data_IF_399944510941
#
_entry.id   IF_399944510941
#
_cell.length_a   1.000
_cell.length_b   1.000
_cell.length_c   1.000
_cell.angle_alpha   90.00
_cell.angle_beta   90.00
_cell.angle_gamma   90.00
#
_symmetry.space_group_name_H-M   'P 1'
#
loop_
_entity.id
_entity.type
_entity.pdbx_description
1 polymer ?
#
# COMPACT_ATOMS: atom_id res chain seq x y z
N UNK A 1 -1.05 26.87 -4.97
CA UNK A 1 -0.23 27.98 -5.73
C UNK A 1 -0.22 27.85 -7.21
N UNK A 2 -0.26 28.32 -8.41
CA UNK A 2 0.09 28.37 -9.71
C UNK A 2 1.29 28.14 -9.89
N UNK A 3 1.66 27.63 -11.08
CA UNK A 3 2.95 27.05 -11.31
C UNK A 3 3.21 28.22 -12.53
N UNK A 4 4.64 28.41 -12.31
CA UNK A 4 5.38 29.35 -13.59
C UNK A 4 5.46 29.00 -15.04
N UNK A 5 5.33 29.67 -16.26
CA UNK A 5 5.10 29.33 -17.44
C UNK A 5 6.46 28.39 -17.79
N UNK A 6 7.64 28.90 -17.14
CA UNK A 6 8.80 27.97 -17.32
C UNK A 6 8.58 26.70 -16.41
N UNK A 7 8.06 26.26 -15.12
CA UNK A 7 7.38 24.81 -14.83
C UNK A 7 6.55 24.35 -15.44
N UNK A 8 5.64 24.92 -16.42
CA UNK A 8 5.03 24.31 -17.15
C UNK A 8 5.32 23.88 -17.98
N UNK A 9 6.39 24.30 -18.93
CA UNK A 9 7.40 23.98 -20.04
C UNK A 9 7.87 22.81 -19.81
N UNK A 10 8.64 23.12 -18.51
CA UNK A 10 9.67 21.73 -18.13
C UNK A 10 8.65 20.79 -17.75
N UNK A 11 7.51 21.00 -16.94
CA UNK A 11 6.62 19.18 -17.02
C UNK A 11 5.75 18.92 -18.18
N UNK A 12 5.75 19.50 -19.23
CA UNK A 12 5.44 19.43 -20.19
C UNK A 12 6.46 19.10 -21.46
N UNK A 13 7.37 19.33 -21.28
CA UNK A 13 8.89 18.80 -22.19
C UNK A 13 9.30 17.05 -21.58
N UNK A 14 9.49 16.93 -20.02
CA UNK A 14 10.05 16.01 -19.01
C UNK A 14 8.74 14.98 -20.05
N UNK A 15 7.35 15.65 -19.95
CA UNK A 15 6.03 14.49 -20.20
C UNK A 15 6.14 13.97 -21.57
N UNK A 16 6.53 14.89 -22.50
CA UNK A 16 6.80 14.12 -24.31
C UNK A 16 8.00 13.66 -24.63
N UNK A 17 9.31 13.54 -23.38
CA UNK A 17 9.95 12.97 -23.46
C UNK A 17 9.88 11.43 -23.16
N UNK A 18 8.82 11.27 -21.81
CA UNK A 18 8.95 9.99 -21.55
C UNK A 18 7.81 8.97 -21.82
N UNK A 19 6.39 9.79 -22.92
CA UNK A 19 5.61 9.45 -23.77
C UNK A 19 6.29 9.12 -25.15
N UNK A 20 7.85 9.87 -25.76
CA UNK A 20 8.58 8.70 -26.48
C UNK A 20 9.45 8.10 -25.75
N UNK A 21 9.63 7.93 -24.79
CA UNK A 21 10.27 6.51 -24.56
C UNK A 21 9.35 5.84 -24.72
N UNK A 22 8.27 6.19 -23.81
CA UNK A 22 7.20 4.42 -23.81
C UNK A 22 6.83 3.95 -25.34
N UNK A 23 6.67 4.95 -26.57
CA UNK A 23 6.65 4.17 -27.48
C UNK A 23 7.84 3.87 -27.97
N UNK A 24 9.12 4.15 -28.12
CA UNK A 24 9.79 3.84 -28.38
C UNK A 24 10.38 1.84 -27.77
N UNK A 25 9.93 1.62 -26.77
CA UNK A 25 9.83 0.31 -26.10
C UNK A 25 8.80 -0.22 -25.97
N UNK A 26 7.42 0.09 -27.00
CA UNK A 26 6.70 -0.30 -27.57
C UNK A 26 6.89 -1.27 -29.22
N UNK A 27 7.69 0.03 -29.89
CA UNK A 27 7.84 -0.14 -31.55
C UNK A 27 9.00 -0.71 -31.54
N UNK A 28 9.88 -0.78 -30.95
CA UNK A 28 11.91 -1.69 -30.83
C UNK A 28 11.59 -2.38 -29.47
N UNK A 29 11.10 -3.21 -28.84
CA UNK A 29 11.31 -3.20 -27.29
C UNK A 29 12.73 -4.10 -27.33
N UNK A 30 13.42 -5.11 -28.00
CA UNK A 30 14.82 -5.10 -28.18
C UNK A 30 15.80 -4.21 -27.79
N UNK A 31 15.59 -3.02 -29.24
CA UNK A 31 16.26 -2.04 -29.19
C UNK A 31 16.32 -1.20 -27.92
N UNK A 32 15.37 -0.65 -27.54
CA UNK A 32 15.49 0.21 -26.88
C UNK A 32 15.57 -0.24 -25.33
N UNK A 33 15.43 -1.91 -24.43
CA UNK A 33 15.95 -2.09 -23.68
C UNK A 33 17.55 -2.16 -23.46
N UNK A 34 18.01 -2.59 -24.55
CA UNK A 34 19.25 -2.51 -25.26
C UNK A 34 19.85 -1.16 -24.64
N UNK A 35 19.21 -0.45 -25.41
CA UNK A 35 20.01 1.12 -25.02
C UNK A 35 19.65 1.83 -23.95
N UNK A 36 18.07 1.19 -23.01
CA UNK A 36 18.24 1.61 -21.13
C UNK A 36 19.75 0.71 -20.74
N UNK A 37 19.71 -0.52 -21.02
CA UNK A 37 20.59 -1.16 -20.11
C UNK A 37 22.29 -0.55 -20.34
N UNK A 38 22.29 -0.34 -21.44
CA UNK A 38 23.95 0.62 -22.11
C UNK A 38 23.88 2.16 -21.09
N UNK A 39 22.66 2.52 -21.53
CA UNK A 39 22.83 4.15 -20.88
C UNK A 39 23.05 3.98 -19.12
N UNK A 40 21.98 3.61 -18.53
CA UNK A 40 22.39 3.00 -17.37
C UNK A 40 24.05 2.33 -16.80
N UNK A 41 24.26 1.78 -17.21
CA UNK A 41 25.82 0.89 -17.47
C UNK A 41 26.93 1.97 -17.74
N UNK A 42 26.59 3.04 -19.04
CA UNK A 42 27.41 4.26 -19.17
C UNK A 42 27.66 5.03 -18.07
N UNK A 43 26.24 5.45 -17.84
CA UNK A 43 26.11 6.58 -16.88
C UNK A 43 26.58 6.19 -15.29
N UNK A 44 26.76 5.09 -14.87
CA UNK A 44 27.19 4.70 -13.85
C UNK A 44 28.35 4.25 -13.63
N UNK A 45 29.01 3.72 -14.65
CA UNK A 45 30.57 3.94 -14.87
C UNK A 45 31.04 5.40 -14.89
N UNK A 46 30.58 6.37 -15.21
CA UNK A 46 30.78 7.87 -15.09
C UNK A 46 31.06 7.98 -13.49
N UNK A 47 29.84 7.95 -12.93
CA UNK A 47 29.16 8.71 -11.67
C UNK A 47 30.53 7.68 -10.91
N UNK A 48 31.12 6.43 -10.93
CA UNK A 48 31.52 5.57 -10.41
C UNK A 48 32.86 6.29 -9.79
N UNK A 49 33.37 6.32 -11.81
CA UNK A 49 34.89 7.15 -12.04
C UNK A 49 34.77 9.00 -11.56
N UNK A 50 34.15 9.38 -11.31
CA UNK A 50 33.79 10.74 -11.00
C UNK A 50 34.11 10.70 -9.75
N UNK A 51 33.21 9.67 -8.70
CA UNK A 51 33.41 9.69 -7.27
C UNK A 51 34.55 9.11 -6.53
N UNK A 52 35.15 8.15 -7.34
CA UNK A 52 36.99 7.90 -7.62
C UNK A 52 38.06 8.89 -7.86
N UNK A 53 37.78 9.85 -8.33
CA UNK A 53 38.43 10.93 -8.79
C UNK A 53 38.65 11.41 -7.58
N UNK A 54 37.09 12.27 -7.34
CA UNK A 54 37.26 12.70 -6.48
C UNK A 54 37.60 12.76 -4.64
N UNK A 55 37.65 11.37 -4.39
CA UNK A 55 37.98 10.91 -3.22
C UNK A 55 39.64 11.02 -3.17
N UNK A 56 40.35 10.85 -4.83
CA UNK A 56 41.45 10.71 -4.73
C UNK A 56 42.00 12.08 -4.58
N UNK A 57 41.13 13.22 -5.41
CA UNK A 57 42.07 14.61 -5.09
C UNK A 57 41.52 15.36 -4.25
N UNK A 58 40.37 15.09 -3.00
CA UNK A 58 40.11 15.37 -2.09
C UNK A 58 41.55 15.09 -0.78
N UNK A 59 42.39 16.28 -0.86
CA UNK A 59 43.20 15.89 -0.01
C UNK A 59 43.24 15.96 1.83
N UNK A 60 41.79 15.78 1.83
CA UNK A 60 41.63 14.99 3.48
C UNK A 60 41.30 13.84 3.31
N UNK A 61 41.41 12.86 3.33
CA UNK A 61 41.23 11.75 3.29
C UNK A 61 41.18 11.61 4.64
N UNK A 62 39.79 11.23 5.49
CA UNK A 62 39.49 11.24 6.57
C UNK A 62 39.70 9.64 7.05
N UNK A 63 39.70 8.46 6.01
CA UNK A 63 40.12 7.14 6.22
C UNK A 63 40.42 6.24 5.08
N UNK A 64 40.48 5.23 5.02
CA UNK A 64 41.02 4.68 3.89
C UNK A 64 39.59 3.96 3.87
N UNK A 65 38.31 3.80 4.48
CA UNK A 65 37.29 3.20 3.97
C UNK A 65 36.30 3.71 2.99
N UNK A 66 36.83 5.21 2.34
CA UNK A 66 36.11 6.35 1.70
C UNK A 66 36.91 5.67 0.16
N UNK A 67 37.87 5.26 -0.05
CA UNK A 67 38.79 4.80 -0.72
C UNK A 67 38.34 3.41 -1.31
N UNK A 68 38.42 2.34 -0.51
CA UNK A 68 37.50 1.61 -0.41
C UNK A 68 36.36 1.16 -1.31
N UNK A 69 35.33 2.14 -0.63
CA UNK A 69 34.01 2.01 -1.02
C UNK A 69 33.85 2.60 -2.58
N UNK A 70 34.73 4.16 -3.05
CA UNK A 70 34.82 4.01 -4.81
C UNK A 70 35.50 2.62 -5.34
N UNK A 71 36.62 2.48 -4.51
CA UNK A 71 36.67 1.05 -5.99
C UNK A 71 35.91 0.02 -5.76
N UNK A 72 34.84 -0.59 -4.47
CA UNK A 72 33.91 -0.96 -4.66
C UNK A 72 33.12 -1.09 -5.75
N UNK A 73 32.35 0.33 -5.29
CA UNK A 73 31.18 0.97 -6.61
C UNK A 73 32.13 0.73 -8.05
N UNK A 74 32.90 1.46 -8.47
CA UNK A 74 33.70 1.31 -10.07
C UNK A 74 33.68 -0.30 -10.11
N UNK A 75 33.91 -1.05 -9.27
CA UNK A 75 33.89 -3.05 -9.52
C UNK A 75 32.58 -3.25 -9.93
N UNK A 76 31.41 -2.58 -9.09
CA UNK A 76 30.48 -3.01 -9.74
C UNK A 76 29.53 -2.26 -10.72
N UNK A 77 30.04 -1.39 -10.99
CA UNK A 77 30.02 -1.02 -12.26
C UNK A 77 30.43 -1.19 -13.56
N UNK A 78 31.51 -1.84 -13.66
CA UNK A 78 31.91 -2.28 -14.48
C UNK A 78 31.53 -3.74 -14.60
N UNK A 79 31.53 -4.56 -13.35
CA UNK A 79 30.83 -5.67 -13.63
C UNK A 79 29.44 -5.56 -14.49
N UNK A 80 28.49 -4.81 -13.85
CA UNK A 80 27.28 -4.38 -14.34
C UNK A 80 27.61 -4.34 -16.23
N UNK A 81 28.28 -3.19 -16.10
CA UNK A 81 28.44 -2.84 -17.94
C UNK A 81 29.30 -4.00 -18.65
N UNK A 82 29.93 -5.34 -17.85
CA UNK A 82 30.31 -6.67 -19.27
C UNK A 82 28.71 -7.54 -18.70
N UNK A 83 28.33 -7.48 -17.53
CA UNK A 83 27.48 -8.70 -17.42
C UNK A 83 26.26 -7.68 -18.28
N UNK A 84 26.11 -6.75 -18.68
CA UNK A 84 24.93 -6.16 -19.64
C UNK A 84 24.00 -6.97 -20.49
N UNK A 85 24.26 -7.67 -21.05
CA UNK A 85 23.95 -8.30 -22.16
C UNK A 85 22.61 -9.49 -21.32
N UNK A 86 23.31 -10.15 -19.82
CA UNK A 86 23.14 -11.24 -19.24
C UNK A 86 21.88 -10.44 -18.43
N UNK A 87 22.01 -9.19 -17.92
CA UNK A 87 21.08 -8.39 -17.57
C UNK A 87 19.79 -7.85 -18.47
N UNK A 88 20.05 -7.49 -19.55
CA UNK A 88 19.05 -7.06 -20.86
C UNK A 88 18.38 -8.75 -20.77
N UNK A 89 18.73 -9.96 -21.24
CA UNK A 89 18.00 -10.79 -20.91
C UNK A 89 17.20 -11.25 -19.64
N UNK A 90 17.46 -10.85 -18.42
CA UNK A 90 16.97 -11.61 -17.04
C UNK A 90 15.68 -9.98 -16.93
N UNK A 91 15.46 -8.90 -17.52
CA UNK A 91 14.77 -8.47 -16.89
C UNK A 91 13.36 -8.92 -17.65
N UNK A 92 13.21 -9.08 -18.79
CA UNK A 92 11.87 -9.72 -19.51
C UNK A 92 11.59 -11.41 -18.87
N UNK A 93 12.64 -12.07 -18.47
CA UNK A 93 12.65 -13.48 -18.08
C UNK A 93 11.90 -13.01 -16.30
N UNK A 94 12.72 -12.24 -15.72
CA UNK A 94 12.05 -12.03 -14.23
C UNK A 94 10.73 -11.50 -14.54
N UNK A 95 10.28 -10.98 -15.45
CA UNK A 95 8.96 -10.39 -15.99
C UNK A 95 7.88 -11.65 -16.19
N UNK A 96 8.28 -12.48 -16.95
CA UNK A 96 7.50 -13.62 -17.48
C UNK A 96 7.57 -14.35 -16.10
N UNK A 97 8.08 -14.27 -15.35
CA UNK A 97 8.82 -15.48 -13.92
C UNK A 97 7.30 -14.75 -13.08
N UNK A 98 7.37 -13.11 -13.25
CA UNK A 98 6.24 -13.02 -11.76
C UNK A 98 4.78 -12.82 -12.46
N UNK A 99 4.91 -12.31 -14.11
CA UNK A 99 3.47 -12.86 -14.86
C UNK A 99 3.06 -14.81 -13.85
N UNK A 100 4.02 -15.90 -14.69
CA UNK A 100 3.35 -16.76 -14.02
C UNK A 100 2.74 -17.24 -12.67
N UNK A 101 3.58 -16.32 -11.67
CA UNK A 101 3.60 -16.32 -10.08
C UNK A 101 2.23 -15.55 -9.79
N UNK A 102 1.68 -14.49 -10.94
CA UNK A 102 0.40 -13.89 -10.85
C UNK A 102 -0.74 -15.44 -10.72
N UNK A 103 -0.05 -15.81 -11.94
CA UNK A 103 -1.49 -17.13 -12.14
C UNK A 103 -1.66 -17.49 -11.26
N UNK A 104 -0.71 -18.03 -10.45
CA UNK A 104 -0.82 -18.98 -9.13
C UNK A 104 -1.61 -18.28 -8.22
N UNK A 105 -1.80 -17.03 -7.90
CA UNK A 105 -2.21 -16.16 -7.38
C UNK A 105 -3.95 -16.24 -7.65
N UNK A 106 -4.13 -16.17 -9.00
CA UNK A 106 -5.59 -16.05 -9.27
C UNK A 106 -6.64 -17.19 -9.17
N UNK A 107 -5.39 -18.09 -9.73
CA UNK A 107 -6.20 -20.05 -9.25
C UNK A 107 -6.45 -19.97 -7.76
N UNK A 108 -5.47 -19.92 -6.74
CA UNK A 108 -6.05 -20.00 -5.69
C UNK A 108 -6.76 -18.75 -5.28
N UNK A 109 -6.95 -17.73 -5.48
CA UNK A 109 -8.31 -16.85 -5.38
C UNK A 109 -9.52 -17.37 -6.33
N UNK A 110 -9.60 -17.75 -7.22
CA UNK A 110 -10.77 -18.70 -8.04
C UNK A 110 -11.07 -19.96 -7.06
N UNK A 111 -10.13 -20.31 -6.57
CA UNK A 111 -10.42 -21.82 -5.17
C UNK A 111 -10.99 -21.11 -3.96
N UNK A 112 -11.01 -19.93 -3.33
CA UNK A 112 -11.06 -19.45 -2.14
C UNK A 112 -12.73 -18.76 -2.47
N UNK A 113 -12.35 -18.46 -3.72
CA UNK A 113 -13.97 -17.53 -3.52
C UNK A 113 -15.07 -19.00 -4.12
N UNK A 114 -14.72 -19.93 -4.80
CA UNK A 114 -15.27 -20.76 -5.14
C UNK A 114 -16.05 -21.32 -3.62
N UNK A 115 -14.79 -22.15 -2.66
CA UNK A 115 -15.70 -22.72 -1.68
C UNK A 115 -16.12 -21.30 -0.65
N UNK A 116 -15.85 -20.32 -0.97
CA UNK A 116 -16.62 -19.21 0.07
C UNK A 116 -18.19 -18.59 -0.57
N UNK A 117 -18.50 -19.38 -1.84
CA UNK A 117 -19.55 -18.92 -2.34
C UNK A 117 -19.51 -16.99 -2.70
N UNK A 118 -18.09 -16.80 -2.83
CA UNK A 118 -18.57 -15.52 -3.66
C UNK A 118 -18.46 -15.31 -5.44
N UNK A 119 -19.03 -13.89 -5.55
CA UNK A 119 -19.37 -14.16 -7.20
C UNK A 119 -17.55 -14.12 -7.94
N UNK A 120 -17.53 -14.17 -8.97
CA UNK A 120 -16.78 -14.00 -10.11
C UNK A 120 -15.50 -15.25 -10.38
N UNK A 121 -15.40 -16.07 -9.29
CA UNK A 121 -14.49 -17.25 -8.94
C UNK A 121 -14.21 -17.81 -10.44
N UNK A 122 -14.97 -17.84 -11.81
CA UNK A 122 -15.00 -17.95 -12.70
C UNK A 122 -14.10 -17.37 -13.88
N UNK A 123 -14.30 -15.84 -13.21
CA UNK A 123 -13.18 -15.05 -14.00
C UNK A 123 -11.43 -15.01 -13.32
N UNK A 124 -11.42 -15.41 -12.17
CA UNK A 124 -9.94 -15.61 -11.73
C UNK A 124 -10.01 -16.38 -12.46
N UNK A 125 -10.30 -18.00 -12.51
CA UNK A 125 -9.62 -19.25 -12.68
C UNK A 125 -9.45 -18.86 -14.55
N UNK A 126 -10.35 -18.13 -15.45
CA UNK A 126 -9.80 -18.11 -16.78
C UNK A 126 -8.66 -17.20 -16.94
N UNK A 127 -8.73 -15.93 -16.05
CA UNK A 127 -7.83 -14.78 -15.91
C UNK A 127 -6.22 -15.90 -15.59
N UNK A 128 -6.51 -16.67 -14.44
CA UNK A 128 -5.38 -17.69 -14.48
C UNK A 128 -4.97 -17.91 -15.51
N UNK A 129 -5.38 -18.99 -16.51
CA UNK A 129 -5.11 -19.47 -17.45
C UNK A 129 -4.28 -18.82 -18.38
N UNK A 130 -5.26 -17.66 -19.19
CA UNK A 130 -4.46 -16.69 -20.16
C UNK A 130 -3.07 -15.93 -19.35
N UNK A 131 -2.63 -15.88 -18.37
CA UNK A 131 -1.80 -15.46 -17.48
C UNK A 131 -0.81 -16.23 -17.97
N UNK A 132 -1.56 -17.63 -17.31
CA UNK A 132 0.13 -18.41 -16.84
C UNK A 132 0.76 -19.12 -18.58
N UNK A 133 -0.64 -19.04 -19.61
CA UNK A 133 -0.32 -19.45 -20.84
C UNK A 133 0.58 -18.00 -21.62
N UNK A 134 0.28 -17.09 -21.20
CA UNK A 134 1.14 -15.54 -21.61
C UNK A 134 2.45 -16.05 -21.31
N UNK A 135 2.67 -16.18 -19.94
CA UNK A 135 4.07 -16.37 -18.53
C UNK A 135 5.31 -17.26 -19.54
N UNK A 136 3.62 -18.65 -19.55
CA UNK A 136 5.01 -19.75 -20.36
C UNK A 136 5.63 -19.67 -21.37
N UNK A 137 4.74 -18.88 -22.72
CA UNK A 137 5.22 -18.41 -24.07
C UNK A 137 6.07 -17.50 -23.66
N UNK A 138 6.26 -16.41 -22.76
CA UNK A 138 6.62 -15.51 -22.62
C UNK A 138 8.52 -16.03 -22.24
N UNK A 139 8.75 -17.19 -21.11
CA UNK A 139 9.53 -17.55 -20.93
C UNK A 139 10.62 -18.39 -21.99
N UNK A 140 9.52 -19.29 -23.31
CA UNK A 140 10.15 -20.05 -23.66
C UNK A 140 10.52 -19.50 -24.95
N UNK A 141 9.95 -18.63 -25.20
CA UNK A 141 10.21 -17.26 -26.54
C UNK A 141 10.63 -16.43 -26.76
N UNK A 142 12.24 -16.01 -26.24
CA UNK A 142 12.40 -15.05 -26.21
C UNK A 142 12.41 -13.39 -27.26
N UNK A 143 11.52 -13.83 -28.37
CA UNK A 143 10.90 -13.11 -29.14
C UNK A 143 9.66 -12.24 -28.50
N UNK A 144 8.83 -13.74 -28.20
CA UNK A 144 7.62 -12.96 -27.66
C UNK A 144 7.91 -12.27 -25.82
N UNK A 145 8.71 -12.69 -25.31
CA UNK A 145 9.34 -12.34 -23.92
C UNK A 145 9.68 -10.66 -24.48
N UNK A 146 10.64 -10.29 -25.35
CA UNK A 146 10.69 -9.02 -25.07
C UNK A 146 9.76 -8.16 -25.59
N UNK A 147 8.97 -8.47 -26.60
CA UNK A 147 7.39 -7.63 -27.16
C UNK A 147 6.59 -8.19 -25.62
N UNK A 148 6.35 -9.10 -25.05
CA UNK A 148 5.22 -8.66 -23.88
C UNK A 148 6.03 -7.55 -22.82
N UNK A 149 6.72 -7.84 -22.33
CA UNK A 149 7.78 -6.76 -21.67
C UNK A 149 7.40 -5.68 -22.03
N UNK A 150 8.19 -5.24 -23.81
CA UNK A 150 8.29 -3.78 -24.22
C UNK A 150 6.29 -3.12 -24.23
N UNK A 151 5.64 -3.70 -24.44
CA UNK A 151 4.41 -3.65 -24.83
C UNK A 151 3.92 -3.40 -23.20
N UNK A 152 4.23 -3.87 -22.07
CA UNK A 152 3.19 -3.33 -20.79
C UNK A 152 4.08 -2.69 -20.46
N UNK A 153 5.38 -2.49 -19.69
CA UNK A 153 6.45 -1.53 -19.81
C UNK A 153 6.10 -0.23 -20.59
N UNK A 154 6.24 -0.44 -21.82
CA UNK A 154 6.21 1.13 -22.80
C UNK A 154 4.68 1.49 -22.58
N UNK A 155 3.16 0.82 -22.08
CA UNK A 155 2.13 1.57 -21.97
C UNK A 155 1.83 1.77 -20.53
N UNK A 156 2.83 1.69 -19.66
CA UNK A 156 2.89 1.88 -18.15
C UNK A 156 3.50 3.28 -18.45
N UNK A 157 4.76 3.22 -18.96
CA UNK A 157 5.26 4.61 -19.37
C UNK A 157 4.72 5.91 -20.00
N UNK A 158 4.08 5.42 -21.23
CA UNK A 158 2.96 6.30 -22.39
C UNK A 158 2.16 7.13 -20.95
N UNK A 159 1.51 6.40 -20.26
CA UNK A 159 0.54 6.46 -19.47
C UNK A 159 1.25 7.50 -18.16
N UNK A 160 2.44 6.98 -17.90
CA UNK A 160 3.08 7.62 -16.64
C UNK A 160 3.04 9.23 -17.33
N UNK A 161 3.69 9.34 -18.46
CA UNK A 161 3.87 10.94 -19.45
C UNK A 161 2.65 11.45 -19.38
N UNK A 162 1.21 10.60 -20.04
CA UNK A 162 0.24 11.73 -19.81
C UNK A 162 -0.29 12.56 -18.24
N UNK A 163 0.06 11.70 -17.72
CA UNK A 163 -0.11 11.86 -16.04
C UNK A 163 0.80 13.07 -15.65
N UNK A 164 1.92 12.97 -15.93
CA UNK A 164 2.77 13.99 -15.64
C UNK A 164 2.41 15.33 -16.51
N UNK A 165 2.23 15.26 -17.62
CA UNK A 165 1.47 16.38 -18.73
C UNK A 165 -0.19 16.84 -18.07
N UNK A 166 -1.00 15.93 -17.69
CA UNK A 166 -1.83 16.44 -17.12
C UNK A 166 -1.67 17.50 -15.45
N UNK A 167 -0.93 16.47 -14.64
CA UNK A 167 -0.07 17.58 -13.56
C UNK A 167 -0.14 18.72 -13.39
N UNK A 168 0.53 18.51 -14.94
CA UNK A 168 1.39 20.02 -14.93
C UNK A 168 0.45 21.21 -15.19
N UNK A 169 -0.63 20.93 -15.84
CA UNK A 169 -1.72 21.72 -16.08
C UNK A 169 -3.02 21.78 -15.12
N UNK A 170 -2.83 20.94 -14.00
CA UNK A 170 -4.10 20.30 -13.12
C UNK A 170 -4.04 21.48 -11.83
N UNK A 171 -4.17 22.55 -12.02
CA UNK A 171 -4.16 23.75 -10.58
C UNK A 171 -5.51 24.01 -9.95
N UNK A 172 -5.45 24.48 -9.21
CA UNK A 172 -6.74 24.83 -8.51
C UNK A 172 -7.94 25.80 -8.93
N UNK A 173 -6.99 26.49 -9.57
CA UNK A 173 -8.24 27.52 -10.73
C UNK A 173 -9.03 26.62 -11.77
N UNK A 174 -7.85 25.67 -12.15
CA UNK A 174 -8.39 24.60 -13.40
C UNK A 174 -9.54 24.06 -12.82
N UNK A 175 -9.07 23.39 -11.39
CA UNK A 175 -10.03 22.45 -11.01
C UNK A 175 -11.80 22.81 -10.53
N UNK A 176 -11.76 24.49 -10.02
CA UNK A 176 -12.37 24.97 -9.52
C UNK A 176 -13.58 25.27 -11.11
N UNK A 177 -13.28 24.92 -12.19
CA UNK A 177 -14.05 25.41 -13.62
C UNK A 177 -14.06 24.12 -13.86
N UNK A 178 -13.62 22.87 -13.37
CA UNK A 178 -13.96 21.32 -14.10
C UNK A 178 -15.42 20.79 -13.28
N UNK A 179 -16.24 20.87 -14.05
CA UNK A 179 -17.22 19.62 -13.94
C UNK A 179 -17.26 18.68 -13.01
N UNK A 180 -18.24 18.34 -12.07
CA UNK A 180 -17.91 17.27 -11.16
C UNK A 180 -17.58 16.34 -11.68
N UNK A 181 -18.64 15.85 -13.40
CA UNK A 181 -18.35 14.65 -14.07
C UNK A 181 -16.24 14.34 -14.60
N UNK A 182 -16.38 15.24 -14.37
CA UNK A 182 -14.63 15.69 -15.56
C UNK A 182 -13.83 15.65 -14.32
N UNK A 183 -13.85 16.18 -12.88
CA UNK A 183 -13.52 15.61 -11.90
C UNK A 183 -13.29 14.32 -11.60
N UNK A 184 -14.66 13.61 -11.22
CA UNK A 184 -14.85 12.26 -11.15
C UNK A 184 -13.75 11.30 -12.29
N UNK A 185 -13.93 11.67 -13.51
CA UNK A 185 -13.04 11.23 -14.34
C UNK A 185 -11.64 11.29 -14.04
N UNK A 186 -10.96 12.35 -13.85
CA UNK A 186 -9.67 12.36 -13.87
C UNK A 186 -9.44 11.65 -12.74
N UNK A 187 -10.22 11.42 -11.44
CA UNK A 187 -9.65 10.75 -10.11
C UNK A 187 -9.65 9.34 -10.39
N UNK A 188 -10.23 9.02 -11.54
CA UNK A 188 -9.99 7.94 -12.05
C UNK A 188 -9.31 7.16 -13.30
N UNK A 189 -8.45 8.60 -13.31
CA UNK A 189 -7.68 8.56 -14.44
C UNK A 189 -5.64 8.43 -13.92
N UNK A 190 -6.01 8.55 -12.66
CA UNK A 190 -4.84 8.73 -11.95
C UNK A 190 -4.57 7.22 -11.52
N UNK A 191 -3.53 6.33 -11.32
CA UNK A 191 -3.18 5.47 -11.22
C UNK A 191 -2.06 5.17 -9.99
N UNK A 192 -2.08 4.81 -8.69
CA UNK A 192 -1.03 4.43 -8.05
C UNK A 192 0.13 3.78 -8.84
N UNK A 193 1.32 3.94 -7.68
CA UNK A 193 2.47 2.94 -8.38
C UNK A 193 2.27 1.68 -8.11
N UNK A 194 3.14 0.54 -8.97
CA UNK A 194 2.89 -0.68 -9.37
C UNK A 194 3.07 -1.16 -7.96
N UNK A 195 2.18 -1.72 -7.64
CA UNK A 195 1.60 -2.90 -6.10
C UNK A 195 2.85 -3.04 -5.49
N UNK A 196 4.07 -3.69 -6.29
CA UNK A 196 5.78 -3.99 -5.85
C UNK A 196 6.35 -2.91 -5.26
N UNK A 197 6.27 -1.78 -5.50
CA UNK A 197 7.09 -0.72 -4.97
C UNK A 197 5.93 0.28 -3.87
N UNK A 198 4.47 -0.25 -3.81
CA UNK A 198 3.79 0.24 -2.87
C UNK A 198 4.08 -0.49 -1.22
N UNK A 199 4.63 -2.05 -1.70
CA UNK A 199 4.68 -2.78 -0.58
C UNK A 199 6.12 -2.81 0.72
N UNK A 200 6.78 -1.69 -0.04
CA UNK A 200 8.47 -1.41 0.54
C UNK A 200 7.96 -0.23 1.48
N UNK A 201 6.76 0.17 1.33
CA UNK A 201 7.02 1.86 1.90
C UNK A 201 6.33 1.52 3.10
N UNK A 202 5.97 0.85 3.86
CA UNK A 202 5.45 1.33 5.15
C UNK A 202 6.55 0.77 6.22
N UNK A 203 8.15 -0.13 5.71
CA UNK A 203 8.80 -0.28 6.38
C UNK A 203 9.71 1.23 6.02
N UNK A 204 9.92 1.77 5.12
CA UNK A 204 11.01 3.30 4.61
C UNK A 204 10.18 4.56 6.00
N UNK A 205 8.95 4.61 5.79
CA UNK A 205 8.28 5.46 6.43
C UNK A 205 8.55 5.32 8.19
N UNK A 206 8.36 3.70 8.47
CA UNK A 206 8.87 3.19 9.65
C UNK A 206 10.21 3.92 10.16
N UNK A 207 11.26 3.47 9.37
CA UNK A 207 12.43 3.68 9.92
C UNK A 207 13.27 5.50 9.71
N UNK A 208 12.06 5.89 8.76
CA UNK A 208 12.65 7.81 9.02
C UNK A 208 11.67 7.92 10.22
N UNK A 209 10.61 7.27 11.05
CA UNK A 209 10.25 7.96 12.29
C UNK A 209 11.12 7.57 12.67
N UNK A 210 11.62 6.42 13.04
CA UNK A 210 12.76 5.58 14.03
C UNK A 210 13.88 5.97 14.20
N UNK A 211 14.51 6.63 12.70
CA UNK A 211 15.55 7.51 13.01
C UNK A 211 15.52 9.28 13.27
N UNK A 212 13.92 9.52 12.94
CA UNK A 212 13.80 10.91 13.14
C UNK A 212 13.33 11.41 15.13
N UNK A 213 12.79 10.32 15.56
CA UNK A 213 11.90 9.87 16.73
C UNK A 213 13.13 10.09 17.93
N UNK A 214 14.36 9.40 17.29
CA UNK A 214 15.77 8.88 17.69
C UNK A 214 16.49 10.83 18.05
N UNK A 215 16.22 11.42 17.39
CA UNK A 215 16.32 12.73 17.75
C UNK A 215 16.02 13.96 18.37
N UNK A 216 16.36 14.70 19.55
CA UNK A 216 16.71 15.33 20.65
C UNK A 216 14.76 15.67 20.19
N UNK A 217 14.44 16.15 19.26
CA UNK A 217 12.90 16.72 18.41
C UNK A 217 11.86 15.68 18.59
N UNK A 218 12.03 14.97 18.88
CA UNK A 218 10.51 13.53 18.12
C UNK A 218 9.27 14.63 18.29
N UNK A 219 9.02 15.36 19.25
CA UNK A 219 7.46 15.61 19.75
C UNK A 219 7.48 16.67 18.34
N UNK A 220 7.93 17.65 18.08
CA UNK A 220 8.32 18.70 17.23
C UNK A 220 7.88 17.42 16.00
N UNK A 221 8.98 16.98 15.20
CA UNK A 221 8.90 16.34 14.31
C UNK A 221 6.99 15.50 13.66
N UNK A 222 6.86 15.10 15.05
CA UNK A 222 5.33 13.93 15.15
C UNK A 222 4.25 15.47 14.73
N UNK A 223 4.59 16.24 15.74
CA UNK A 223 3.23 17.38 15.10
C UNK A 223 3.25 18.03 14.37
N UNK A 224 4.24 18.58 13.51
CA UNK A 224 4.77 18.90 11.86
C UNK A 224 4.00 17.82 10.93
N UNK A 225 4.09 16.37 11.35
CA UNK A 225 3.57 15.50 10.61
C UNK A 225 2.00 15.58 10.68
N UNK A 226 1.46 16.13 11.40
CA UNK A 226 -0.14 16.10 11.60
C UNK A 226 -0.49 17.68 10.91
N UNK A 227 -1.36 17.23 9.69
CA UNK A 227 -1.95 18.08 8.74
C UNK A 227 -2.88 18.20 8.42
N UNK A 228 -3.95 19.10 8.80
CA UNK A 228 -4.67 19.56 9.33
C UNK A 228 -5.49 20.47 7.84
N UNK A 229 -6.47 20.16 6.82
CA UNK A 229 -7.04 21.32 6.01
C UNK A 229 -8.38 21.68 6.24
N UNK A 230 -8.83 22.52 7.00
CA UNK A 230 -9.74 22.81 7.58
C UNK A 230 -10.65 23.08 6.67
N UNK A 231 -10.74 23.95 5.49
CA UNK A 231 -11.50 24.01 4.86
C UNK A 231 -11.97 23.05 3.94
N UNK A 232 -11.84 22.00 4.01
CA UNK A 232 -12.19 20.84 3.33
C UNK A 232 -13.15 20.17 4.32
N UNK A 233 -13.21 20.19 5.58
CA UNK A 233 -14.44 19.62 6.60
C UNK A 233 -15.50 21.07 7.10
N UNK A 234 -15.11 21.94 6.33
CA UNK A 234 -16.47 23.20 6.92
C UNK A 234 -17.44 22.73 6.62
N UNK A 235 -18.23 22.77 7.39
CA UNK A 235 -19.94 22.84 7.29
C UNK A 235 -20.28 21.23 7.27
N UNK A 236 -19.58 19.92 7.84
CA UNK A 236 -19.69 18.83 8.18
C UNK A 236 -19.53 18.34 9.44
N UNK A 237 -21.02 17.89 10.47
CA UNK A 237 -20.75 17.26 11.02
C UNK A 237 -20.49 16.13 11.25
N UNK A 238 -19.02 15.91 11.83
CA UNK A 238 -18.69 14.21 11.16
C UNK A 238 -19.09 13.46 12.13
N UNK A 239 -19.55 12.27 11.66
CA UNK A 239 -19.16 11.09 12.29
C UNK A 239 -17.64 10.59 11.86
N UNK A 240 -16.82 10.41 12.92
CA UNK A 240 -15.31 10.29 13.02
C UNK A 240 -14.86 9.20 12.46
N UNK A 241 -14.84 9.13 10.55
CA UNK A 241 -14.31 8.30 10.13
C UNK A 241 -13.02 8.25 9.73
N UNK A 242 -12.19 7.32 10.85
CA UNK A 242 -10.77 7.36 10.29
C UNK A 242 -10.21 6.49 9.82
N UNK A 243 -8.85 6.57 8.44
CA UNK A 243 -8.54 5.06 7.78
C UNK A 243 -6.98 5.17 8.68
N UNK A 244 -7.01 4.35 9.57
CA UNK A 244 -5.85 3.93 10.06
C UNK A 244 -4.99 3.10 9.48
N UNK A 245 -3.00 3.39 9.16
CA UNK A 245 -2.21 2.74 8.53
C UNK A 245 -1.01 2.47 9.58
N UNK A 246 -1.72 1.18 9.64
CA UNK A 246 -0.38 0.88 10.75
C UNK A 246 1.28 0.56 9.99
N UNK A 247 2.09 0.87 11.21
CA UNK A 247 3.82 0.67 11.03
C UNK A 247 4.09 -0.28 12.41
N UNK A 248 4.39 -1.30 11.93
CA UNK A 248 5.01 -1.93 13.28
C UNK A 248 6.72 -2.44 12.65
N UNK A 249 7.09 -2.69 13.62
CA UNK A 249 8.85 -3.41 13.48
C UNK A 249 8.48 -5.18 12.88
N UNK A 250 7.42 -5.33 13.50
CA UNK A 250 7.28 -7.34 13.29
C UNK A 250 7.52 -7.48 11.50
N UNK A 251 7.94 -8.65 11.42
CA UNK A 251 8.13 -8.89 9.34
C UNK A 251 6.68 -9.09 9.03
N UNK A 252 5.99 -9.60 9.38
CA UNK A 252 4.66 -9.93 8.79
C UNK A 252 3.52 -8.69 8.99
N UNK A 253 3.53 -8.07 9.97
CA UNK A 253 2.91 -6.68 10.34
C UNK A 253 3.87 -5.30 9.70
N UNK A 254 5.16 -5.40 9.22
CA UNK A 254 5.75 -4.80 8.32
C UNK A 254 5.33 -4.39 6.50
N UNK A 255 4.34 -5.13 6.12
CA UNK A 255 3.76 -5.04 5.23
C UNK A 255 2.58 -3.39 4.96
N UNK A 256 2.32 -3.35 6.66
CA UNK A 256 1.15 -2.18 7.01
C UNK A 256 -0.29 -3.21 7.14
N UNK A 257 -1.00 -2.86 7.88
CA UNK A 257 -2.69 -3.35 8.06
C UNK A 257 -3.10 -2.06 8.11
N UNK A 258 -4.75 -2.75 7.64
CA UNK A 258 -5.85 -1.03 7.32
C UNK A 258 -6.75 -1.37 8.30
N UNK A 259 -6.86 -0.63 9.53
CA UNK A 259 -8.12 -0.42 10.20
C UNK A 259 -8.98 0.62 10.17
N UNK A 260 -10.13 0.80 11.18
CA UNK A 260 -11.34 1.92 10.17
C UNK A 260 -11.44 2.11 11.93
N UNK A 261 -11.48 3.52 12.30
CA UNK A 261 -12.21 4.10 13.46
C UNK A 261 -13.54 4.46 13.09
N UNK A 262 -14.95 4.24 12.87
CA UNK A 262 -16.59 4.44 12.83
C UNK A 262 -17.34 5.02 14.29
N UNK A 263 -17.01 6.49 14.32
CA UNK A 263 -17.53 7.09 15.82
C UNK A 263 -16.22 6.96 16.84
N UNK A 264 -16.50 6.07 17.68
CA UNK A 264 -16.78 5.56 19.11
C UNK A 264 -15.84 4.32 18.71
N UNK A 265 -15.72 3.52 17.83
CA UNK A 265 -15.36 2.28 17.62
C UNK A 265 -14.59 2.13 16.47
N UNK A 266 -13.69 1.17 16.46
CA UNK A 266 -12.50 0.60 15.89
C UNK A 266 -13.02 -0.67 15.57
N UNK A 267 -13.03 -0.91 13.77
CA UNK A 267 -12.88 -1.99 13.11
C UNK A 267 -11.88 -2.47 12.38
N UNK A 268 -11.29 -3.79 12.56
CA UNK A 268 -10.41 -4.37 12.20
C UNK A 268 -10.38 -5.84 11.65
N UNK A 269 -10.06 -6.00 10.03
CA UNK A 269 -10.39 -6.80 9.80
C UNK A 269 -8.73 -8.05 9.45
N UNK A 270 -8.56 -9.22 9.82
CA UNK A 270 -7.33 -9.37 9.31
C UNK A 270 -7.45 -11.65 9.70
N UNK A 271 -6.50 -11.77 9.30
CA UNK A 271 -6.03 -13.24 9.74
C UNK A 271 -5.76 -13.11 11.43
N UNK A 272 -6.55 -13.08 12.35
CA UNK A 272 -6.53 -12.94 13.67
C UNK A 272 -6.72 -14.77 14.38
N UNK A 273 -7.45 -15.49 13.36
CA UNK A 273 -7.65 -17.24 13.57
C UNK A 273 -6.23 -17.69 13.41
N UNK A 274 -5.40 -17.92 14.81
CA UNK A 274 -4.04 -18.40 13.91
C UNK A 274 -4.31 -20.25 13.78
N UNK A 275 -5.50 -20.97 14.26
CA UNK A 275 -5.99 -21.88 14.38
C UNK A 275 -6.38 -22.47 12.57
N UNK A 276 -6.69 -21.59 12.19
CA UNK A 276 -7.30 -21.43 10.56
C UNK A 276 -5.71 -20.98 9.82
N UNK A 277 -4.82 -21.05 10.23
CA UNK A 277 -3.75 -20.53 9.18
C UNK A 277 -3.12 -21.65 8.13
N UNK A 278 -3.16 -21.50 6.79
CA UNK A 278 -2.18 -21.81 5.36
C UNK A 278 -1.84 -20.75 5.02
N UNK A 279 -0.55 -21.75 4.41
CA UNK A 279 0.49 -21.27 4.03
C UNK A 279 1.03 -19.97 4.32
N UNK A 280 1.98 -20.56 6.44
CA UNK A 280 2.10 -19.29 7.25
C UNK A 280 1.32 -18.03 7.28
N UNK A 281 0.09 -18.24 7.33
CA UNK A 281 -0.77 -17.32 7.61
C UNK A 281 -1.21 -15.99 6.77
N UNK A 282 -0.59 -16.78 5.68
CA UNK A 282 -1.07 -15.97 4.10
C UNK A 282 -2.38 -16.05 3.53
N UNK A 283 -3.43 -17.56 4.18
CA UNK A 283 -4.34 -17.90 3.97
C UNK A 283 -4.75 -18.12 5.32
N UNK A 284 -6.07 -17.60 5.73
CA UNK A 284 -6.44 -17.85 6.79
C UNK A 284 -8.36 -17.38 6.67
N UNK A 285 -9.07 -18.17 7.80
CA UNK A 285 -10.81 -18.07 7.88
C UNK A 285 -10.32 -16.10 8.16
N UNK A 286 -11.11 -15.12 7.25
CA UNK A 286 -11.16 -13.85 7.67
C UNK A 286 -11.83 -13.62 8.97
N UNK A 287 -11.23 -12.80 10.57
CA UNK A 287 -11.97 -12.48 11.79
C UNK A 287 -11.78 -10.89 10.99
N UNK A 288 -13.08 -10.44 11.78
CA UNK A 288 -13.26 -8.86 11.76
C UNK A 288 -13.64 -8.74 13.39
N UNK A 289 -12.86 -7.86 14.03
CA UNK A 289 -12.95 -7.00 15.24
C UNK A 289 -13.54 -6.19 15.36
N UNK A 290 -14.24 -5.90 16.50
CA UNK A 290 -14.80 -4.27 17.15
C UNK A 290 -14.10 -4.44 18.75
N UNK A 291 -13.81 -2.95 18.94
CA UNK A 291 -13.58 -2.26 20.17
C UNK A 291 -13.74 -1.43 20.11
N UNK A 292 -13.71 -0.63 21.39
CA UNK A 292 -13.57 1.27 21.76
C UNK A 292 -12.46 1.54 21.28
N UNK A 293 -12.82 2.72 20.67
CA UNK A 293 -11.81 3.51 19.61
C UNK A 293 -10.59 3.49 20.71
N UNK A 294 -10.84 4.20 21.79
CA UNK A 294 -9.52 4.77 22.49
C UNK A 294 -8.67 3.22 23.00
N UNK A 295 -9.09 2.12 23.62
CA UNK A 295 -8.83 1.32 24.24
C UNK A 295 -7.90 0.63 22.78
N UNK A 296 -8.63 0.76 21.80
CA UNK A 296 -7.71 0.29 20.38
C UNK A 296 -6.69 0.83 20.19
N UNK A 297 -6.68 2.12 20.34
CA UNK A 297 -5.39 3.09 20.14
C UNK A 297 -4.16 3.13 21.23
N UNK A 298 -4.67 2.83 22.51
CA UNK A 298 -4.02 2.06 23.71
C UNK A 298 -3.40 1.10 23.83
N UNK A 299 -4.06 0.12 23.36
CA UNK A 299 -3.39 -1.00 22.88
C UNK A 299 -2.55 -1.48 22.05
N UNK A 300 -2.40 -0.66 20.64
CA UNK A 300 -1.71 -0.52 19.23
C UNK A 300 -0.63 0.14 19.53
N UNK A 301 -0.47 1.35 20.44
CA UNK A 301 0.69 1.97 20.70
C UNK A 301 1.42 2.07 22.04
N UNK A 302 0.75 1.35 23.03
CA UNK A 302 1.65 1.03 24.10
C UNK A 302 1.79 -0.41 24.34
N UNK A 303 1.11 -1.17 23.85
CA UNK A 303 1.22 -2.49 24.10
C UNK A 303 1.65 -3.30 22.70
N UNK A 304 1.27 -2.98 21.70
CA UNK A 304 1.62 -3.33 20.25
C UNK A 304 3.08 -2.45 19.81
N UNK A 305 3.47 -1.97 20.39
CA UNK A 305 4.48 -0.86 19.75
C UNK A 305 4.30 0.02 18.37
N UNK A 306 2.98 -0.22 17.89
CA UNK A 306 2.37 0.57 16.97
C UNK A 306 2.65 1.89 16.52
N UNK A 307 3.08 2.31 15.49
CA UNK A 307 3.00 3.69 14.99
C UNK A 307 1.51 3.66 14.10
N UNK A 308 0.53 4.51 14.24
CA UNK A 308 -1.15 4.53 13.69
C UNK A 308 -0.75 5.41 12.70
N UNK A 309 -0.69 5.85 11.42
CA UNK A 309 -1.27 7.01 10.33
C UNK A 309 -2.45 6.79 10.25
N UNK A 310 -3.51 8.04 11.02
CA UNK A 310 -4.79 8.21 10.23
C UNK A 310 -4.96 8.86 9.71
N UNK A 311 -6.12 8.64 8.70
CA UNK A 311 -6.35 9.33 7.60
C UNK A 311 -7.99 10.03 8.16
N UNK A 312 -8.21 11.24 8.53
CA UNK A 312 -9.86 11.49 8.72
C UNK A 312 -10.51 11.96 7.28
N UNK A 313 -11.89 11.18 6.99
CA UNK A 313 -12.39 11.60 6.11
C UNK A 313 -13.12 12.02 6.10
N UNK A 314 -13.68 13.19 5.44
CA UNK A 314 -14.81 13.94 5.36
C UNK A 314 -16.37 13.42 4.59
N UNK A 315 -17.26 12.97 5.24
CA UNK A 315 -18.00 12.34 4.25
C UNK A 315 -19.23 13.37 4.72
N UNK A 316 -20.32 13.12 4.06
CA UNK A 316 -21.55 14.25 4.01
C UNK A 316 -22.66 13.09 4.66
N UNK A 317 -24.06 13.56 5.42
CA UNK A 317 -24.66 13.01 6.20
C UNK A 317 -25.57 11.53 5.35
N UNK A 318 -26.00 11.87 4.72
CA UNK A 318 -26.28 10.66 3.36
C UNK A 318 -25.34 9.60 3.24
N UNK A 319 -23.89 9.74 2.95
CA UNK A 319 -22.99 8.71 3.11
C UNK A 319 -22.78 8.14 4.49
N UNK A 320 -22.77 8.71 5.55
CA UNK A 320 -22.51 8.36 6.88
C UNK A 320 -23.86 7.13 6.89
N UNK A 321 -25.00 7.83 6.73
CA UNK A 321 -26.00 6.06 6.26
C UNK A 321 -25.57 5.53 5.76
N UNK A 322 -25.45 5.54 4.33
CA UNK A 322 -24.72 4.80 3.45
C UNK A 322 -23.56 3.81 4.27
N UNK A 323 -22.78 4.09 4.65
CA UNK A 323 -21.66 3.29 5.84
C UNK A 323 -22.60 2.62 6.56
N UNK A 324 -23.09 3.09 7.41
CA UNK A 324 -24.05 2.20 8.39
C UNK A 324 -24.58 1.16 7.86
N UNK A 325 -25.67 1.32 6.73
CA UNK A 325 -26.47 0.33 6.01
C UNK A 325 -25.02 -0.74 5.38
N UNK A 326 -24.17 -0.56 5.02
CA UNK A 326 -23.20 -1.59 4.64
C UNK A 326 -22.63 -2.56 5.68
N UNK A 327 -22.42 -1.24 6.74
CA UNK A 327 -21.80 -2.32 7.98
C UNK A 327 -22.69 -3.67 8.51
N UNK A 328 -23.92 -2.37 8.42
CA UNK A 328 -25.42 -3.31 8.57
C UNK A 328 -25.52 -4.91 8.39
N UNK A 329 -25.21 -4.43 6.62
CA UNK A 329 -25.58 -5.79 5.95
C UNK A 329 -24.11 -6.55 5.83
N UNK A 330 -22.82 -6.28 5.90
CA UNK A 330 -21.86 -7.02 6.48
C UNK A 330 -22.46 -8.35 8.17
N UNK A 331 -22.67 -7.37 9.09
CA UNK A 331 -22.80 -8.05 9.91
C UNK A 331 -24.30 -9.32 10.02
N UNK A 332 -24.98 -9.29 9.20
CA UNK A 332 -26.14 -9.77 9.08
C UNK A 332 -25.40 -10.96 8.43
N UNK A 333 -24.05 -11.33 7.28
CA UNK A 333 -23.28 -12.20 6.98
C UNK A 333 -22.18 -12.88 8.12
N UNK A 334 -22.42 -11.97 9.44
CA UNK A 334 -21.37 -13.13 10.45
C UNK A 334 -21.76 -13.71 11.59
N UNK A 335 -20.95 -14.05 11.84
CA UNK A 335 -21.27 -14.98 13.50
C UNK A 335 -20.16 -14.55 14.13
N UNK A 336 -20.56 -14.61 15.33
CA UNK A 336 -19.33 -14.58 16.66
C UNK A 336 -18.63 -15.83 16.92
N UNK A 337 -17.69 -15.10 17.00
CA UNK A 337 -16.42 -15.75 17.29
C UNK A 337 -15.43 -15.54 18.20
N UNK A 338 -15.25 -16.91 19.17
CA UNK A 338 -14.50 -16.12 20.62
C UNK A 338 -13.04 -16.88 20.65
N UNK A 339 -11.98 -16.07 20.72
CA UNK A 339 -10.64 -16.13 21.08
C UNK A 339 -10.36 -17.69 22.28
N UNK A 340 -9.60 -18.07 22.09
CA UNK A 340 -9.25 -19.44 23.57
C UNK A 340 -9.49 -18.83 24.81
N UNK A 341 -8.68 -17.46 24.99
CA UNK A 341 -8.79 -16.83 26.22
C UNK A 341 -10.66 -16.79 26.80
N UNK A 342 -11.27 -16.55 25.59
CA UNK A 342 -12.88 -16.19 26.22
C UNK A 342 -13.54 -17.40 25.92
N UNK A 343 -12.80 -18.51 24.89
CA UNK A 343 -13.47 -19.93 25.54
C UNK A 343 -13.52 -20.25 26.71
N UNK A 344 -12.03 -20.64 27.12
CA UNK A 344 -11.55 -20.64 28.68
C UNK A 344 -12.71 -19.66 29.90
N UNK A 345 -12.99 -18.66 29.40
CA UNK A 345 -13.68 -18.02 30.54
C UNK A 345 -14.85 -18.25 30.90
N UNK A 346 -15.36 -18.84 29.24
CA UNK A 346 -16.40 -19.93 29.39
C UNK A 346 -16.75 -21.40 29.97
N UNK A 347 -14.85 -21.62 30.21
CA UNK A 347 -15.24 -23.27 30.93
C UNK A 347 -15.48 -23.99 29.95
N UNK A 348 -15.00 -23.30 28.44
CA UNK A 348 -15.08 -24.64 27.56
C UNK A 348 -13.33 -24.91 26.93
N UNK A 349 -13.05 -24.37 27.47
CA UNK A 349 -11.29 -25.21 27.44
C UNK A 349 -10.63 -24.58 28.77
N UNK A 350 -9.50 -25.48 28.81
CA UNK A 350 -8.80 -26.16 30.22
C UNK A 350 -8.05 -24.44 30.46
N UNK A 351 -7.76 -24.57 31.83
CA UNK A 351 -7.60 -22.92 32.48
C UNK A 351 -6.20 -23.00 32.34
N UNK A 352 -5.32 -22.39 31.56
CA UNK A 352 -3.88 -21.82 31.10
C UNK A 352 -3.74 -20.56 30.12
N UNK A 353 -2.66 -20.05 29.96
CA UNK A 353 -2.29 -18.79 29.62
C UNK A 353 -2.06 -19.15 28.03
N UNK A 354 -3.20 -18.20 27.56
CA UNK A 354 -3.13 -18.42 25.79
C UNK A 354 -3.00 -16.89 25.07
N UNK A 355 -2.07 -17.30 24.22
CA UNK A 355 -1.60 -15.98 23.94
C UNK A 355 -1.61 -15.98 22.05
N UNK A 356 -2.56 -16.14 21.15
CA UNK A 356 -2.54 -16.30 19.65
C UNK A 356 -2.85 -14.55 19.41
N UNK A 357 -2.93 -14.43 18.29
CA UNK A 357 -2.79 -12.75 18.34
C UNK A 357 -4.59 -12.53 18.78
N UNK A 358 -5.51 -13.18 18.63
CA UNK A 358 -6.63 -12.58 19.13
C UNK A 358 -6.76 -12.60 20.80
N UNK A 359 -6.14 -13.63 21.32
CA UNK A 359 -6.34 -13.57 22.87
C UNK A 359 -5.42 -12.28 23.13
N UNK A 360 -4.32 -11.50 22.47
CA UNK A 360 -3.77 -10.60 22.81
C UNK A 360 -4.71 -9.18 22.67
N UNK A 361 -5.09 -9.14 21.42
CA UNK A 361 -6.54 -8.28 21.32
C UNK A 361 -7.28 -8.38 22.39
N UNK A 362 -8.39 -9.52 22.55
CA UNK A 362 -8.96 -9.28 23.49
C UNK A 362 -8.74 -9.16 25.13
N UNK A 363 -7.42 -9.36 25.54
CA UNK A 363 -7.09 -8.89 26.62
C UNK A 363 -6.25 -7.47 26.55
N UNK A 364 -6.14 -7.09 25.68
CA UNK A 364 -6.05 -5.47 25.75
C UNK A 364 -7.06 -4.84 25.30
N UNK A 365 -7.99 -4.77 24.93
CA UNK A 365 -9.14 -3.97 24.49
C UNK A 365 -10.59 -4.74 24.52
N UNK A 366 -10.70 -5.98 25.09
CA UNK A 366 -11.87 -6.62 25.31
C UNK A 366 -12.74 -6.68 23.53
N UNK A 367 -12.05 -6.42 22.66
CA UNK A 367 -12.56 -6.81 21.76
C UNK A 367 -13.67 -8.13 21.26
N UNK A 368 -14.78 -7.54 21.16
CA UNK A 368 -15.58 -8.75 20.18
C UNK A 368 -15.32 -8.88 18.82
N UNK A 369 -14.99 -10.59 18.45
CA UNK A 369 -14.37 -10.83 17.12
C UNK A 369 -15.87 -12.16 16.20
N UNK A 370 -16.05 -11.94 15.20
CA UNK A 370 -16.96 -11.93 14.27
C UNK A 370 -15.97 -12.80 13.16
N UNK A 371 -16.41 -13.80 12.59
CA UNK A 371 -15.89 -14.52 11.59
C UNK A 371 -17.33 -14.76 10.25
N UNK A 372 -16.92 -14.75 9.02
CA UNK A 372 -18.13 -14.53 7.58
C UNK A 372 -18.38 -15.76 7.51
N UNK A 373 -20.01 -15.86 7.16
CA UNK A 373 -20.53 -17.11 6.47
C UNK A 373 -20.26 -17.63 5.56
N UNK A 374 -20.07 -16.56 4.36
CA UNK A 374 -19.88 -16.62 3.28
C UNK A 374 -19.60 -15.02 2.43
N UNK A 375 -19.11 -15.37 1.31
CA UNK A 375 -18.56 -13.97 0.53
C UNK A 375 -17.15 -14.21 0.89
N UNK A 376 -16.47 -12.59 -0.21
CA UNK A 376 -15.30 -12.27 0.02
C UNK A 376 -14.44 -12.18 0.74
N UNK A 377 -14.99 -12.00 2.42
CA UNK A 377 -14.24 -11.93 3.58
C UNK A 377 -14.32 -13.05 4.14
N UNK A 378 -15.01 -14.28 3.91
CA UNK A 378 -15.28 -15.36 4.45
C UNK A 378 -12.99 -15.97 4.66
N UNK A 379 -12.88 -16.23 3.74
CA UNK A 379 -11.54 -16.51 3.77
C UNK A 379 -10.65 -14.92 3.66
N UNK A 380 -9.06 -14.83 4.65
CA UNK A 380 -8.11 -13.79 4.77
C UNK A 380 -7.53 -14.41 3.59
N UNK A 381 -7.26 -13.33 2.69
CA UNK A 381 -5.80 -13.76 1.92
C UNK A 381 -4.93 -12.18 1.29
N UNK A 382 -3.72 -12.65 2.20
CA UNK A 382 -3.03 -11.48 2.54
C UNK A 382 -2.66 -10.61 1.31
N UNK A 383 -2.83 -11.14 0.10
CA UNK A 383 -2.79 -10.77 -1.47
C UNK A 383 -3.70 -10.70 -2.35
N UNK A 384 -5.20 -10.81 -1.83
CA UNK A 384 -6.29 -10.46 -2.56
C UNK A 384 -7.07 -10.17 -1.59
N UNK A 385 -8.04 -10.42 -0.19
CA UNK A 385 -8.71 -10.86 0.53
C UNK A 385 -8.42 -10.08 1.90
N UNK A 386 -7.59 -8.96 1.80
CA UNK A 386 -7.42 -8.75 3.04
C UNK A 386 -8.22 -7.20 3.27
N UNK A 387 -7.46 -6.69 4.44
CA UNK A 387 -7.63 -5.68 5.90
C UNK A 387 -8.26 -4.00 4.81
N UNK A 388 -7.98 -4.16 3.30
CA UNK A 388 -8.25 -2.70 2.23
C UNK A 388 -9.74 -3.25 1.90
N UNK A 389 -9.77 -4.39 1.64
CA UNK A 389 -11.31 -4.74 1.13
C UNK A 389 -12.58 -4.59 2.23
N UNK A 390 -12.18 -4.31 3.09
CA UNK A 390 -13.09 -3.92 4.09
C UNK A 390 -13.47 -2.45 4.41
N UNK A 391 -12.58 -1.87 3.88
CA UNK A 391 -12.82 -0.05 3.78
C UNK A 391 -13.39 -0.03 2.22
N UNK A 392 -13.15 -0.52 1.33
CA UNK A 392 -13.81 -0.61 0.17
C UNK A 392 -14.96 -1.03 0.40
N UNK A 393 -15.89 -2.09 1.25
CA UNK A 393 -16.73 -2.43 1.39
C UNK A 393 -17.82 -1.47 1.90
N UNK A 394 -17.12 -0.85 2.81
CA UNK A 394 -17.67 0.06 4.05
C UNK A 394 -18.24 1.05 3.01
N UNK A 395 -17.26 1.70 2.54
CA UNK A 395 -17.34 3.21 1.67
C UNK A 395 -17.71 2.97 0.28
N UNK A 396 -18.43 1.56 0.17
CA UNK A 396 -19.08 1.38 -1.34
C UNK A 396 -20.75 2.41 -1.05
N UNK A 397 -21.14 2.80 -2.78
CA UNK A 397 -21.91 3.46 -2.88
C UNK A 397 -21.89 5.06 -2.07
N UNK A 398 -20.65 5.43 -1.38
CA UNK A 398 -20.19 6.93 -0.54
C UNK A 398 -19.48 7.31 -2.45
N UNK A 399 -19.30 9.04 -2.14
CA UNK A 399 -18.66 9.49 -3.05
C UNK A 399 -16.90 9.29 -2.70
N UNK A 400 -16.79 8.53 -1.90
CA UNK A 400 -15.18 8.39 -1.32
C UNK A 400 -14.64 7.82 -2.84
N UNK A 401 -13.45 8.18 -3.01
CA UNK A 401 -12.97 7.44 -4.80
C UNK A 401 -12.23 6.49 -3.96
N UNK A 402 -11.88 5.21 -4.74
CA UNK A 402 -11.32 3.63 -3.83
C UNK A 402 -9.95 3.94 -5.13
N UNK A 403 -8.65 3.37 -4.63
CA UNK A 403 -7.38 3.93 -5.22
C UNK A 403 -7.70 3.03 -6.90
N UNK A 404 -7.45 3.55 -7.34
CA UNK A 404 -7.46 3.13 -8.94
C UNK A 404 -6.22 2.30 -9.19
N UNK A 405 -6.35 0.61 -8.43
CA UNK A 405 -5.17 -0.16 -8.33
C UNK A 405 -5.80 -1.40 -9.57
N UNK A 406 -6.17 -1.91 -10.34
CA UNK A 406 -6.52 -3.40 -10.79
C UNK A 406 -5.75 -4.35 -10.41
N UNK A 407 -6.46 -5.22 -9.49
CA UNK A 407 -5.99 -6.41 -8.81
C UNK A 407 -5.19 -5.98 -7.28
N UNK A 408 -4.19 -6.17 -6.65
CA UNK A 408 -4.13 -6.33 -5.52
C UNK A 408 -3.87 -5.37 -4.43
N UNK A 409 -4.15 -4.47 -3.53
CA UNK A 409 -4.33 -3.38 -2.95
C UNK A 409 -3.52 -3.94 -1.51
N UNK A 410 -1.98 -3.22 -1.59
CA UNK A 410 -1.35 -3.71 -0.65
C UNK A 410 -1.84 -1.89 0.57
N UNK A 411 -1.40 -2.16 1.41
CA UNK A 411 -1.70 -1.04 2.76
C UNK A 411 -0.77 -0.09 2.54
N UNK A 412 0.42 -0.05 2.02
CA UNK A 412 1.21 0.57 1.65
C UNK A 412 0.90 1.56 0.10
N UNK A 413 0.39 1.22 -0.59
CA UNK A 413 -0.32 1.59 -1.99
C UNK A 413 -1.39 2.47 -1.29
N UNK A 414 -2.37 1.51 -0.95
CA UNK A 414 -3.41 2.68 0.07
C UNK A 414 -2.84 3.63 0.98
N UNK A 415 -2.41 3.79 1.53
CA UNK A 415 -1.42 4.79 2.72
C UNK A 415 -0.84 5.83 1.06
N UNK A 416 -0.37 5.92 0.01
CA UNK A 416 -0.07 7.05 -0.87
C UNK A 416 -1.00 7.21 -0.96
N UNK A 417 -2.35 6.57 -1.68
CA UNK A 417 -3.45 7.01 -2.55
C UNK A 417 -4.45 8.04 -0.90
N UNK A 418 -4.28 7.80 0.11
CA UNK A 418 -4.52 8.75 1.20
C UNK A 418 -3.64 10.20 1.49
N UNK A 419 -2.49 10.10 1.37
CA UNK A 419 -1.09 10.81 1.16
C UNK A 419 -1.83 11.92 0.14
N UNK A 420 -2.16 11.21 -1.11
CA UNK A 420 -2.37 11.96 -2.29
C UNK A 420 -3.44 12.56 -2.35
N UNK A 421 -5.01 12.12 -2.21
CA UNK A 421 -6.05 12.54 -1.47
C UNK A 421 -6.04 14.08 -0.35
N UNK A 422 -5.30 13.36 0.94
CA UNK A 422 -4.81 15.03 1.67
C UNK A 422 -4.41 16.09 0.84
N UNK A 423 -3.03 15.52 0.18
CA UNK A 423 -2.39 17.21 -0.98
C UNK A 423 -3.37 17.45 -1.76
N UNK A 424 -4.21 17.10 -2.29
CA UNK A 424 -5.09 17.61 -3.86
C UNK A 424 -6.30 18.17 -2.94
N UNK A 425 -6.26 19.62 -3.61
CA UNK A 425 -8.29 20.27 -3.39
C UNK A 425 -9.22 19.42 -3.92
N UNK A 426 -10.08 19.75 -3.53
CA UNK A 426 -11.57 19.20 -3.70
C UNK A 426 -11.76 17.15 -3.16
N UNK A 427 -10.97 16.48 -2.67
CA UNK A 427 -11.00 15.60 -2.07
C UNK A 427 -11.22 15.66 -0.99
N UNK A 428 -11.58 14.00 -0.27
CA UNK A 428 -12.40 14.20 1.51
C UNK A 428 -11.60 13.51 2.56
N UNK A 429 -10.00 13.52 1.88
CA UNK A 429 -9.14 13.51 3.32
C UNK A 429 -8.75 14.88 3.35
N UNK A 430 -9.23 15.21 4.47
CA UNK A 430 -8.90 16.42 5.31
C UNK A 430 -8.00 16.52 6.39
N UNK A 431 -7.87 15.27 6.91
CA UNK A 431 -6.73 15.44 7.94
C UNK A 431 -5.90 14.23 8.03
N UNK A 432 -4.46 14.41 8.61
CA UNK A 432 -3.44 13.11 8.73
C UNK A 432 -3.26 13.58 10.00
N UNK A 433 -3.00 12.30 10.58
CA UNK A 433 -2.86 12.64 12.41
C UNK A 433 -1.86 11.02 12.93
N UNK A 434 -0.97 11.46 13.87
CA UNK A 434 -0.02 10.27 14.15
C UNK A 434 -0.39 9.85 15.83
N UNK A 435 -1.16 8.72 16.01
CA UNK A 435 -0.64 8.22 16.96
C UNK A 435 -0.02 7.45 17.20
N UNK A 436 1.25 7.66 18.68
CA UNK A 436 2.25 6.66 18.72
C UNK A 436 2.14 7.40 20.56
N UNK A 437 2.94 6.07 21.10
CA UNK A 437 3.09 6.62 22.80
C UNK A 437 3.76 7.95 22.78
N UNK A 438 4.30 8.43 21.97
CA UNK A 438 5.01 10.11 22.45
C UNK A 438 3.39 11.42 21.69
N UNK A 439 2.38 10.98 21.24
CA UNK A 439 1.14 11.72 20.88
C UNK A 439 -0.19 11.49 21.39
N UNK A 440 0.12 10.35 22.03
CA UNK A 440 -1.58 9.29 22.88
C UNK A 440 -0.63 9.69 24.09
N UNK A 441 -1.37 10.13 24.95
CA UNK A 441 -0.71 10.12 26.50
C UNK A 441 -1.77 8.56 27.13
N UNK A 442 -1.03 8.19 27.83
CA UNK A 442 -1.23 7.06 28.88
C UNK A 442 -2.75 6.84 29.69
N UNK A 443 -3.66 5.88 29.18
CA UNK A 443 -4.78 6.65 30.25
C UNK A 443 -4.83 4.72 30.75
N UNK A 444 -4.90 4.75 31.97
CA UNK A 444 -4.60 3.15 32.79
C UNK A 444 -6.08 2.95 33.16
N UNK A 445 -6.96 4.18 33.03
CA UNK A 445 -8.63 3.79 32.87
C UNK A 445 -8.97 2.98 31.61
N UNK A 446 -8.61 2.67 30.80
CA UNK A 446 -8.70 1.95 29.88
C UNK A 446 -8.73 0.80 29.59
N UNK A 447 -7.07 0.24 30.72
CA UNK A 447 -7.08 -1.38 30.83
C UNK A 447 -8.17 -2.19 31.27
N UNK A 448 -7.90 -3.43 30.71
CA UNK A 448 -9.32 -4.28 30.92
C UNK A 448 -8.99 -5.35 32.17
N UNK A 449 -7.61 -5.27 32.15
CA UNK A 449 -7.65 -6.17 33.57
C UNK A 449 -7.29 -7.40 33.47
N UNK A 450 -7.53 -8.19 32.06
CA UNK A 450 -7.31 -9.39 31.57
C UNK A 450 -5.67 -10.12 31.66
N UNK A 451 -5.35 -10.86 31.92
CA UNK A 451 -3.84 -11.54 31.54
C UNK A 451 -3.71 -12.58 30.93
#
# INVERSE_FOLDING_TARGET
MEKTVAQKLVGLLAGLLVISAGMFLILRPKTSLTDLVLLIAVVLLIIAFMNLVAVIYKKKIKGQGEVLEAVVNLGFAVAFFVLRFKVIRWIPDIFAGWIILNSIIRFMSAVTYFKDGAPNYGAYFVNGVVTLVAGALMLVNNRLNAIGFGLVAGIYVLWYGFTMIFDTFNEESTQQKMSATAKKMQRKLRFAIPPVLGGLLPRRLLKEYDAKVASEDANIYLHEQNVSIPGKAAGLAPFNVEILVHLSKKFMESFGHVDLILGDEAVSYGNFDGHSYRLFGVISDGVLFRCNRERYLQQSTYHDDKVLIAFKVAFEKEELLQIKRNFETMRENMTEWYCDTQLMEQGLLPEKVYDDVADQIYKGNGASFYKFKKGTLKTYFAVDTNCVKVADSLFENTNFDKPAIPGIVTPGAYYQFLMRELEKPGTKVYEKHIYSRDTLPYDKTLETGKQ
#
